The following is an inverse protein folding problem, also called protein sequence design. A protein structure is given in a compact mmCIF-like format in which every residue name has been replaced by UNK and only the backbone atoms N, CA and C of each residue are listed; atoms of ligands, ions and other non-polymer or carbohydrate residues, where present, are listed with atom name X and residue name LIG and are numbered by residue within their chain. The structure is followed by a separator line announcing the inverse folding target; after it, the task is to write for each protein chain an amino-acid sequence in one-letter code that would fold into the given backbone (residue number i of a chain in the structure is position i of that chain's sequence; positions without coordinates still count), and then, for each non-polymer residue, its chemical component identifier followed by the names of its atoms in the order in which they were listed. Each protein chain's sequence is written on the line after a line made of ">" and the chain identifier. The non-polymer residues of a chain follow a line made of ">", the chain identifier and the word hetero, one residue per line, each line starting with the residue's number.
data_IF_095329784507
#
_entry.id   IF_095329784507
#
_cell.length_a   1.000
_cell.length_b   1.000
_cell.length_c   1.000
_cell.angle_alpha   90.00
_cell.angle_beta   90.00
_cell.angle_gamma   90.00
#
_symmetry.space_group_name_H-M   'P 1'
#
loop_
_entity.id
_entity.type
_entity.pdbx_description
1 polymer ?
#
# COMPACT_ATOMS: atom_id res chain seq x y z
N UNK A 1 3.53 -6.94 -3.46
CA UNK A 1 4.04 -6.09 -3.26
C UNK A 1 3.04 -4.83 -2.24
N UNK A 2 2.01 -4.82 -2.14
CA UNK A 2 0.99 -4.33 -1.06
C UNK A 2 0.69 -4.86 -0.02
N UNK A 3 0.72 -6.49 0.03
CA UNK A 3 0.74 -6.97 1.30
C UNK A 3 1.87 -6.68 2.03
N UNK A 4 3.43 -6.79 1.30
CA UNK A 4 4.55 -6.20 1.52
C UNK A 4 4.54 -5.30 3.12
N UNK A 5 4.12 -4.18 1.95
CA UNK A 5 4.08 -3.08 2.69
C UNK A 5 3.19 -2.83 3.94
N UNK A 6 1.92 -3.45 4.01
CA UNK A 6 1.51 -3.40 5.08
C UNK A 6 1.71 -4.30 6.35
N UNK A 7 2.99 -5.58 6.29
CA UNK A 7 3.65 -6.34 7.16
C UNK A 7 4.95 -6.16 7.30
N UNK A 8 4.89 -6.55 8.54
CA UNK A 8 6.41 -6.70 9.26
C UNK A 8 6.89 -7.81 9.69
N UNK A 9 6.75 -8.73 8.76
CA UNK A 9 7.24 -9.99 8.75
C UNK A 9 6.85 -10.72 8.04
N UNK A 10 7.12 -12.00 7.65
CA UNK A 10 6.73 -13.20 6.68
C UNK A 10 5.56 -13.60 6.75
N UNK A 11 5.56 -13.78 8.07
CA UNK A 11 4.52 -15.05 8.86
C UNK A 11 2.76 -13.78 8.56
N UNK A 12 2.81 -12.30 8.74
CA UNK A 12 2.22 -11.35 8.46
C UNK A 12 1.57 -11.32 6.98
N UNK A 13 2.48 -11.44 6.24
CA UNK A 13 2.18 -11.15 4.48
C UNK A 13 1.44 -12.04 4.34
N UNK A 14 1.55 -13.84 4.80
CA UNK A 14 1.12 -14.69 4.54
C UNK A 14 -0.27 -14.81 4.93
N UNK A 15 -0.40 -14.13 6.25
CA UNK A 15 -1.65 -14.06 6.59
C UNK A 15 -2.55 -12.73 6.02
N UNK A 16 -2.15 -11.85 5.77
CA UNK A 16 -2.58 -10.86 5.05
C UNK A 16 -3.05 -11.37 3.62
N UNK A 17 -2.31 -11.52 3.08
CA UNK A 17 -2.66 -12.37 1.66
C UNK A 17 -3.40 -13.03 1.87
N UNK A 18 -4.07 -14.19 2.66
CA UNK A 18 -4.94 -15.04 3.19
C UNK A 18 -6.22 -14.18 3.16
N UNK A 19 -6.16 -13.33 4.42
CA UNK A 19 -7.30 -12.72 4.46
C UNK A 19 -7.96 -11.69 3.19
N UNK A 20 -7.15 -11.22 1.96
CA UNK A 20 -7.03 -10.78 1.08
C UNK A 20 -7.98 -11.80 0.00
N UNK A 21 -7.55 -12.79 -0.16
CA UNK A 21 -8.21 -13.75 -0.33
C UNK A 21 -9.43 -14.42 -0.21
N UNK A 22 -9.75 -14.38 1.09
CA UNK A 22 -11.23 -14.67 1.98
C UNK A 22 -12.18 -13.56 1.04
N UNK A 23 -11.64 -12.14 1.53
CA UNK A 23 -12.70 -11.10 1.48
C UNK A 23 -12.72 -10.92 -0.99
N UNK A 24 -11.51 -10.95 -1.58
CA UNK A 24 -12.18 -11.26 -2.95
C UNK A 24 -13.17 -12.10 -3.30
N UNK A 25 -13.06 -14.00 -2.39
CA UNK A 25 -13.82 -14.69 -2.47
C UNK A 25 -15.34 -14.34 -2.42
N UNK A 26 -15.23 -13.94 -1.47
CA UNK A 26 -16.94 -13.11 -0.18
C UNK A 26 -17.51 -12.36 -1.19
N UNK A 27 -16.33 -11.37 -1.92
CA UNK A 27 -16.69 -10.61 -2.92
C UNK A 27 -17.39 -10.73 -4.24
N UNK A 28 -16.99 -11.73 -4.94
CA UNK A 28 -16.73 -12.10 -6.18
C UNK A 28 -17.92 -12.06 -6.53
N UNK A 29 -19.32 -12.25 -6.28
CA UNK A 29 -20.93 -12.63 -6.43
C UNK A 29 -21.27 -10.70 -6.67
N UNK A 30 -20.76 -10.13 -5.62
CA UNK A 30 -21.53 -8.59 -5.37
C UNK A 30 -20.48 -7.63 -6.72
N UNK A 31 -19.48 -8.14 -7.20
CA UNK A 31 -18.80 -7.64 -8.11
C UNK A 31 -19.46 -7.59 -9.32
N UNK A 32 -20.31 -8.21 -10.02
CA UNK A 32 -21.52 -8.58 -10.82
C UNK A 32 -20.72 -7.51 -12.46
N UNK A 33 -19.50 -7.65 -12.53
CA UNK A 33 -18.67 -6.68 -13.29
C UNK A 33 -18.66 -4.86 -13.82
N UNK A 34 -19.44 -4.87 -12.48
CA UNK A 34 -19.85 -3.07 -12.34
C UNK A 34 -18.43 -2.27 -12.46
N UNK A 35 -17.30 -2.63 -12.27
CA UNK A 35 -15.76 -2.03 -12.57
C UNK A 35 -14.56 -2.73 -13.20
N UNK A 36 -13.60 -2.31 -13.62
CA UNK A 36 -12.83 -3.05 -14.10
C UNK A 36 -12.05 -3.99 -12.87
N UNK A 37 -11.95 -5.21 -13.28
CA UNK A 37 -11.73 -6.22 -12.28
C UNK A 37 -10.11 -5.57 -11.76
N UNK A 38 -9.14 -5.00 -12.41
CA UNK A 38 -7.90 -5.11 -11.30
C UNK A 38 -8.69 -3.94 -10.62
N UNK A 39 -9.41 -2.91 -10.75
CA UNK A 39 -9.40 -2.05 -10.04
C UNK A 39 -10.18 -2.62 -8.76
N UNK A 40 -11.53 -3.42 -9.08
CA UNK A 40 -11.66 -4.12 -7.91
C UNK A 40 -10.80 -4.78 -7.24
N UNK A 41 -9.96 -5.92 -7.73
CA UNK A 41 -8.68 -6.39 -6.98
C UNK A 41 -7.94 -5.58 -6.11
N UNK A 42 -7.41 -4.29 -6.78
CA UNK A 42 -6.70 -3.40 -5.76
C UNK A 42 -7.74 -3.32 -4.80
N UNK A 43 -9.03 -2.02 -4.67
CA UNK A 43 -9.52 -1.90 -3.80
C UNK A 43 -9.99 -3.27 -2.51
N UNK A 44 -10.12 -4.44 -2.88
CA UNK A 44 -10.20 -5.17 -2.08
C UNK A 44 -8.91 -5.06 -0.92
N UNK A 45 -7.84 -5.66 -2.24
CA UNK A 45 -6.44 -5.24 -1.31
C UNK A 45 -6.13 -4.73 -0.39
N UNK A 46 -6.49 -2.80 -1.03
CA UNK A 46 -5.84 -2.11 0.07
C UNK A 46 -7.16 -2.00 1.24
N UNK A 47 -8.32 -2.73 0.62
CA UNK A 47 -9.12 -2.11 2.22
C UNK A 47 -8.81 -3.03 2.92
N UNK A 48 -8.44 -3.78 2.83
CA UNK A 48 -8.38 -5.19 3.90
C UNK A 48 -7.04 -4.86 4.76
N UNK A 49 -5.61 -4.10 3.83
CA UNK A 49 -4.68 -3.95 4.43
C UNK A 49 -4.82 -2.86 5.36
N UNK A 50 -5.24 -1.88 4.96
CA UNK A 50 -5.89 -0.84 5.74
C UNK A 50 -6.74 -1.53 6.86
N UNK A 51 -7.62 -2.13 6.77
CA UNK A 51 -8.43 -2.36 8.14
C UNK A 51 -7.58 -3.17 8.94
N UNK A 52 -6.70 -3.90 8.46
CA UNK A 52 -6.00 -4.83 9.76
C UNK A 52 -5.03 -4.07 10.26
N UNK A 53 -4.05 -3.35 9.56
CA UNK A 53 -2.86 -2.18 10.01
C UNK A 53 -3.74 -1.25 11.33
N UNK A 54 -5.00 -1.14 10.91
CA UNK A 54 -5.98 -0.17 11.78
C UNK A 54 -6.46 -0.68 12.65
N UNK A 55 -6.73 -1.85 13.00
CA UNK A 55 -7.15 -2.76 14.22
C UNK A 55 -5.43 -3.04 14.64
N UNK A 56 -4.67 -3.61 14.41
CA UNK A 56 -3.63 -3.66 14.78
C UNK A 56 -2.73 -2.42 16.05
N UNK A 57 -2.97 -1.18 15.37
CA UNK A 57 -2.79 0.46 16.00
C UNK A 57 -3.83 0.20 17.12
N UNK A 58 -4.75 0.05 17.37
CA UNK A 58 -5.98 -0.10 18.28
C UNK A 58 -5.15 -1.08 19.31
N UNK A 59 -4.47 -2.09 18.73
CA UNK A 59 -4.13 -3.49 20.06
C UNK A 59 -3.11 -3.11 20.65
N UNK A 60 -1.98 -2.08 19.65
CA UNK A 60 -0.82 -2.46 19.99
C UNK A 60 0.02 -0.94 19.94
N UNK A 61 0.81 -0.38 21.09
CA UNK A 61 1.43 0.54 20.65
C UNK A 61 2.75 0.68 20.22
N UNK A 62 3.16 -0.55 19.12
CA UNK A 62 4.51 -0.47 18.72
C UNK A 62 4.02 0.03 17.38
N UNK A 63 5.14 0.71 17.02
CA UNK A 63 5.12 1.27 15.66
C UNK A 63 5.29 0.16 14.39
N UNK A 64 4.55 0.30 13.55
CA UNK A 64 5.01 -0.88 12.50
C UNK A 64 6.22 -0.70 11.68
N UNK A 65 7.90 -1.13 11.93
CA UNK A 65 8.81 -1.36 11.53
C UNK A 65 8.26 -2.00 10.66
N UNK A 66 9.07 -1.82 9.17
CA UNK A 66 9.39 -3.22 8.04
C UNK A 66 10.90 -3.53 8.35
N UNK A 67 10.68 -4.75 9.12
CA UNK A 67 11.45 -6.17 9.17
C UNK A 67 12.24 -6.66 8.17
N UNK A 68 10.85 -6.47 7.81
CA UNK A 68 10.91 -6.99 6.02
C UNK A 68 12.14 -7.25 5.45
N UNK A 69 12.97 -7.75 5.21
CA UNK A 69 14.08 -7.73 3.91
C UNK A 69 13.89 -8.01 2.76
N UNK A 70 13.22 -7.39 1.91
CA UNK A 70 12.54 -7.62 0.63
C UNK A 70 13.74 -7.96 -0.74
N UNK A 71 14.89 -7.14 -0.25
CA UNK A 71 16.04 -7.60 -0.94
C UNK A 71 17.29 -7.81 0.08
N UNK A 72 17.58 -8.95 -0.28
CA UNK A 72 18.96 -9.54 0.07
C UNK A 72 20.40 -8.94 -0.45
N UNK A 73 20.00 -8.06 -1.76
CA UNK A 73 21.33 -7.46 -2.25
C UNK A 73 21.76 -6.42 -1.13
N UNK A 74 23.33 -6.04 -1.46
CA UNK A 74 23.91 -5.26 -0.90
C UNK A 74 24.14 -4.05 -1.98
N UNK A 75 23.88 -4.09 -3.44
CA UNK A 75 23.78 -3.16 -3.96
C UNK A 75 23.54 -1.59 -3.76
N UNK A 76 24.15 -0.60 -4.14
CA UNK A 76 24.04 0.48 -4.38
C UNK A 76 22.02 1.02 -4.53
N UNK A 77 22.02 0.78 -5.65
CA UNK A 77 20.56 0.77 -6.11
C UNK A 77 19.54 0.21 -4.87
N UNK A 78 19.69 -1.04 -4.63
CA UNK A 78 19.03 -1.88 -3.84
C UNK A 78 18.84 -0.93 -2.30
N UNK A 79 20.02 -0.24 -2.15
CA UNK A 79 20.14 0.48 -0.62
C UNK A 79 18.81 1.48 -1.15
N UNK A 80 19.21 2.18 -1.97
CA UNK A 80 18.69 3.38 -2.34
C UNK A 80 16.77 2.88 -2.52
N UNK A 81 16.44 2.17 -2.93
CA UNK A 81 15.30 1.19 -3.17
C UNK A 81 14.27 0.78 -1.63
N UNK A 82 15.31 0.79 -0.87
CA UNK A 82 14.70 0.44 0.97
C UNK A 82 14.89 1.43 1.63
N UNK A 83 15.88 2.50 1.28
CA UNK A 83 15.54 3.70 1.78
C UNK A 83 13.95 4.67 1.31
N UNK A 84 13.30 4.51 0.11
CA UNK A 84 12.18 4.91 -0.45
C UNK A 84 10.95 4.30 0.62
N UNK A 85 11.30 2.76 0.30
CA UNK A 85 10.26 2.24 1.16
C UNK A 85 10.28 2.05 2.78
N UNK A 86 10.88 2.83 3.15
CA UNK A 86 11.56 2.88 4.89
C UNK A 86 10.29 4.41 4.67
N UNK A 87 10.74 5.11 4.03
CA UNK A 87 10.49 6.95 4.03
C UNK A 87 8.63 6.32 3.37
N UNK A 88 7.82 5.73 2.65
CA UNK A 88 6.56 5.40 2.20
C UNK A 88 6.13 4.43 3.68
N UNK A 89 6.77 3.54 3.92
CA UNK A 89 6.22 2.85 5.39
C UNK A 89 5.85 3.96 6.54
N UNK A 90 6.42 5.44 6.45
CA UNK A 90 6.26 5.99 7.54
C UNK A 90 4.77 7.33 6.66
N UNK A 91 4.54 6.98 5.90
CA UNK A 91 3.38 7.68 5.22
C UNK A 91 1.78 7.03 6.30
N UNK A 92 0.84 7.82 6.57
CA UNK A 92 -0.33 7.48 6.45
C UNK A 92 -0.74 6.19 5.73
N UNK A 93 -1.76 4.99 5.91
CA UNK A 93 -2.42 3.93 5.26
C UNK A 93 -3.07 4.68 4.08
N UNK A 94 -3.58 6.12 3.52
CA UNK A 94 -3.87 6.54 2.47
C UNK A 94 -2.73 7.03 1.82
N UNK A 95 -2.18 7.34 2.19
CA UNK A 95 -0.87 8.14 0.89
C UNK A 95 -0.03 7.34 0.66
N UNK A 96 -0.17 6.20 1.74
CA UNK A 96 0.86 5.16 1.37
C UNK A 96 0.30 3.91 0.47
N UNK A 97 -0.91 3.99 0.39
CA UNK A 97 -1.48 2.78 -0.93
C UNK A 97 -1.35 3.89 -2.04
N UNK A 98 -1.78 5.38 -2.26
CA UNK A 98 -2.02 5.59 -3.01
C UNK A 98 -0.10 5.93 -4.08
N UNK A 99 0.91 6.43 -3.07
CA UNK A 99 1.89 6.26 -3.91
C UNK A 99 2.50 4.21 -3.90
N UNK A 100 1.38 3.42 -3.64
CA UNK A 100 2.12 1.90 -3.95
C UNK A 100 1.62 1.65 -5.53
N UNK A 101 0.41 2.38 -5.40
CA UNK A 101 -0.37 2.22 -6.98
C UNK A 101 -0.02 3.35 -8.17
N UNK A 102 1.01 4.37 -7.68
CA UNK A 102 1.48 5.05 -8.69
C UNK A 102 3.00 4.29 -9.19
N UNK A 103 3.65 3.73 -8.08
CA UNK A 103 4.45 2.44 -8.65
C UNK A 103 4.75 1.31 -9.12
N UNK A 104 3.15 1.34 -9.10
CA UNK A 104 2.75 0.07 -9.97
C UNK A 104 2.38 0.59 -11.22
N UNK A 105 2.05 1.46 -11.67
CA UNK A 105 2.88 2.08 -12.94
C UNK A 105 0.98 2.60 -13.15
N UNK A 106 0.24 2.30 -12.40
CA UNK A 106 -1.43 2.66 -12.97
C UNK A 106 -1.64 4.42 -12.85
N UNK A 107 -2.24 4.97 -13.85
CA UNK A 107 -2.69 6.21 -14.20
C UNK A 107 -3.17 6.56 -13.12
N UNK A 108 -3.44 8.13 -13.15
CA UNK A 108 -4.23 9.05 -12.20
C UNK A 108 -5.33 8.59 -12.06
N UNK A 109 -6.23 8.24 -13.17
CA UNK A 109 -7.56 7.70 -13.22
C UNK A 109 -7.96 6.71 -12.80
N UNK A 110 -6.84 5.54 -12.88
CA UNK A 110 -6.87 4.66 -12.49
C UNK A 110 -6.91 4.50 -11.13
N UNK A 111 -6.04 5.23 -10.24
CA UNK A 111 -5.76 5.39 -8.79
C UNK A 111 -6.92 6.29 -8.37
N UNK A 112 -7.61 7.00 -8.95
CA UNK A 112 -8.60 7.87 -8.49
C UNK A 112 -9.96 6.57 -8.35
N UNK A 113 -9.93 5.97 -9.59
CA UNK A 113 -10.87 4.70 -9.20
C UNK A 113 -11.24 3.92 -8.13
N UNK A 114 -9.07 3.38 -8.39
CA UNK A 114 -9.27 2.54 -6.09
C UNK A 114 -9.30 3.21 -5.16
N UNK A 115 -8.69 4.68 -5.24
CA UNK A 115 -8.91 5.33 -3.87
C UNK A 115 -10.00 5.88 -3.94
N UNK A 116 -11.22 5.88 -4.75
CA UNK A 116 -12.67 6.90 -4.57
C UNK A 116 -12.34 8.47 -4.46
N UNK A 117 -11.25 9.15 -5.20
CA UNK A 117 -10.98 10.32 -5.58
C UNK A 117 -10.71 10.77 -7.26
N UNK A 118 -11.04 11.73 -7.39
CA UNK A 118 -10.66 12.35 -8.64
C UNK A 118 -9.00 12.24 -9.10
N UNK A 119 -9.18 11.91 -10.37
CA UNK A 119 -7.78 12.14 -10.91
C UNK A 119 -7.28 13.39 -10.59
N UNK A 120 -7.71 14.48 -10.49
CA UNK A 120 -6.92 16.11 -10.16
C UNK A 120 -6.40 15.72 -8.94
N UNK A 121 -7.37 15.14 -7.96
CA UNK A 121 -7.03 15.03 -6.71
C UNK A 121 -5.99 14.30 -5.92
N UNK A 122 -6.00 12.78 -7.52
CA UNK A 122 -4.79 11.89 -7.11
C UNK A 122 -3.20 12.90 -7.97
N UNK A 123 -3.05 13.53 -8.28
CA UNK A 123 -1.98 14.40 -8.86
C UNK A 123 -2.15 15.36 -8.02
N UNK A 124 -2.61 16.15 -7.16
CA UNK A 124 -2.67 17.06 -6.03
C UNK A 124 -1.79 16.61 -5.18
N UNK A 125 -2.51 14.94 -4.47
CA UNK A 125 -1.81 14.46 -3.29
C UNK A 125 -0.83 13.61 -3.62
N UNK A 126 -0.07 13.50 -4.95
CA UNK A 126 0.59 12.37 -5.01
C UNK A 126 2.05 14.09 -5.54
N UNK A 127 2.11 14.84 -5.55
CA UNK A 127 2.59 16.17 -5.57
C UNK A 127 3.34 16.11 -4.03
N UNK A 128 1.81 16.60 -3.06
CA UNK A 128 2.29 16.66 -1.63
C UNK A 128 3.41 15.66 -1.45
N UNK A 129 3.29 14.65 -1.39
CA UNK A 129 3.30 13.36 -0.82
C UNK A 129 5.23 13.52 -1.25
N UNK A 130 5.32 13.42 -2.30
CA UNK A 130 6.41 13.63 -2.56
C UNK A 130 7.66 14.50 -2.51
N UNK A 131 7.26 15.96 -2.37
CA UNK A 131 7.33 17.04 -1.23
C UNK A 131 7.82 16.19 -0.13
N UNK A 132 6.78 15.58 0.43
CA UNK A 132 7.05 15.25 2.07
C UNK A 132 8.02 13.85 2.17
N UNK A 133 8.37 13.18 1.19
CA UNK A 133 9.17 11.92 1.16
C UNK A 133 10.59 12.71 1.01
N UNK A 134 10.93 13.98 0.18
CA UNK A 134 12.07 14.42 0.05
C UNK A 134 12.67 14.85 1.31
N UNK A 135 11.36 15.39 2.11
CA UNK A 135 11.91 16.51 3.22
C UNK A 135 12.35 14.97 4.28
N UNK A 136 11.65 14.01 4.27
CA UNK A 136 11.77 12.64 5.22
C UNK A 136 13.76 12.65 5.25
N UNK A 137 14.50 12.05 6.69
CA UNK A 137 15.59 12.27 6.99
C UNK A 137 15.32 10.79 6.50
N UNK A 138 16.95 10.23 6.51
CA UNK A 138 17.12 8.95 6.34
C UNK A 138 17.16 8.10 7.45
N UNK A 139 17.24 8.71 8.82
CA UNK A 139 17.08 7.82 10.07
C UNK A 139 15.62 7.05 10.46
#
# INVERSE_FOLDING_TARGET
>A
TVCYMFSKDADEVSDLFQEVLINLWKGFAAFEGKSDIRTWIYRVSLNTCISVDRKKKRHKTVPLSMSINLFEDNDADTRQVQLLYKRINRLGPFDKALVLLWLENLSYDEIGAVMGISAKNVSVKLVRIRELLKKMSND
#
